data_IF_249593438217
#
_entry.id   IF_249593438217
#
_cell.length_a   1.000
_cell.length_b   1.000
_cell.length_c   1.000
_cell.angle_alpha   90.00
_cell.angle_beta   90.00
_cell.angle_gamma   90.00
#
_symmetry.space_group_name_H-M   'P 1'
#
loop_
_entity.id
_entity.type
_entity.pdbx_description
1 polymer ?
#
# COMPACT_ATOMS: atom_id res chain seq x y z
N UNK A 1 -10.72 -0.32 -98.75
CA UNK A 1 -11.48 -1.23 -99.06
C UNK A 1 -11.74 -2.05 -97.88
N UNK A 2 -12.96 -1.70 -96.62
CA UNK A 2 -13.58 -2.40 -96.18
C UNK A 2 -13.96 -4.06 -95.94
N UNK A 3 -14.42 -4.72 -94.83
CA UNK A 3 -15.03 -4.18 -93.38
C UNK A 3 -14.92 -5.23 -93.04
N UNK A 4 -15.41 -5.00 -91.59
CA UNK A 4 -16.81 -5.24 -91.01
C UNK A 4 -17.12 -6.47 -89.73
N UNK A 5 -17.15 -6.02 -88.51
CA UNK A 5 -18.18 -7.27 -87.79
C UNK A 5 -17.55 -8.58 -87.04
N UNK A 6 -17.81 -8.71 -85.73
CA UNK A 6 -18.60 -8.61 -84.92
C UNK A 6 -18.06 -8.41 -83.49
N UNK A 7 -18.63 -7.71 -82.56
CA UNK A 7 -18.49 -8.21 -81.04
C UNK A 7 -19.23 -9.47 -80.84
N UNK A 8 -19.72 -9.82 -79.52
CA UNK A 8 -19.44 -9.19 -77.76
C UNK A 8 -18.66 -10.18 -76.98
N UNK A 9 -18.08 -9.60 -75.75
CA UNK A 9 -18.49 -10.22 -74.12
C UNK A 9 -17.42 -9.08 -73.15
N UNK A 10 -17.76 -8.43 -73.06
CA UNK A 10 -18.72 -8.36 -71.32
C UNK A 10 -17.86 -8.90 -70.19
N UNK A 11 -17.56 -7.94 -69.54
CA UNK A 11 -17.64 -7.87 -68.06
C UNK A 11 -16.96 -7.03 -67.03
N UNK A 12 -17.06 -5.65 -67.25
CA UNK A 12 -17.61 -4.86 -66.27
C UNK A 12 -17.24 -5.40 -64.32
N UNK A 13 -15.74 -4.43 -64.02
CA UNK A 13 -16.31 -3.11 -63.28
C UNK A 13 -15.30 -2.84 -62.33
N UNK A 14 -15.42 -1.48 -62.50
CA UNK A 14 -14.64 -0.68 -62.16
C UNK A 14 -15.04 -0.52 -60.52
N UNK A 15 -14.18 -1.15 -59.17
CA UNK A 15 -14.10 -0.62 -57.34
C UNK A 15 -13.00 -0.68 -56.74
N UNK A 16 -12.85 0.43 -56.93
CA UNK A 16 -13.15 1.63 -55.85
C UNK A 16 -12.92 0.78 -54.37
N UNK A 17 -12.19 1.23 -53.47
CA UNK A 17 -11.55 1.04 -52.30
C UNK A 17 -12.27 0.20 -51.11
N UNK A 18 -11.75 -0.73 -50.53
CA UNK A 18 -11.62 -0.79 -49.04
C UNK A 18 -10.51 -1.95 -48.59
N UNK A 19 -9.87 -0.67 -47.93
CA UNK A 19 -8.67 -1.26 -47.11
C UNK A 19 -9.35 -1.40 -45.89
N UNK A 20 -9.98 -3.00 -45.49
CA UNK A 20 -11.01 -2.29 -44.17
C UNK A 20 -10.06 -2.24 -42.66
N UNK A 21 -10.53 -2.73 -41.96
CA UNK A 21 -10.27 -2.17 -40.15
C UNK A 21 -9.64 -3.58 -39.93
N UNK A 22 -9.18 -4.69 -40.85
CA UNK A 22 -8.27 -5.99 -40.32
C UNK A 22 -6.87 -5.52 -40.58
N UNK A 23 -6.43 -4.81 -41.39
CA UNK A 23 -5.20 -3.90 -40.76
C UNK A 23 -4.75 -3.11 -39.45
N UNK A 24 -6.50 -2.93 -38.80
CA UNK A 24 -5.47 -2.20 -37.62
C UNK A 24 -5.15 -3.20 -36.37
N UNK A 25 -5.48 -4.39 -37.00
CA UNK A 25 -4.92 -5.82 -35.68
C UNK A 25 -4.03 -5.93 -35.76
N UNK A 26 -2.72 -5.21 -36.55
CA UNK A 26 -1.23 -5.83 -36.35
C UNK A 26 -0.78 -5.37 -34.88
N UNK A 27 -0.14 -6.18 -34.30
CA UNK A 27 0.55 -5.95 -32.80
C UNK A 27 1.30 -5.28 -32.87
N UNK A 28 1.82 -4.94 -34.27
CA UNK A 28 3.18 -3.63 -34.22
C UNK A 28 2.53 -2.38 -34.26
N UNK A 29 1.25 -2.02 -34.73
CA UNK A 29 0.25 -1.16 -34.62
C UNK A 29 -0.21 -1.19 -33.16
N UNK A 30 -0.45 -1.81 -32.23
CA UNK A 30 -1.26 -1.92 -31.07
C UNK A 30 -0.16 -1.46 -29.73
N UNK A 31 0.96 -1.87 -30.04
CA UNK A 31 2.38 -1.29 -28.87
C UNK A 31 2.14 0.23 -28.50
N UNK A 32 1.95 1.04 -29.82
CA UNK A 32 2.18 2.26 -29.60
C UNK A 32 1.09 2.70 -28.67
N UNK A 33 -0.11 2.31 -28.76
CA UNK A 33 -1.59 2.81 -28.27
C UNK A 33 -1.43 2.00 -27.14
N UNK A 34 -0.90 1.30 -26.45
CA UNK A 34 -0.72 0.40 -25.22
C UNK A 34 0.13 1.17 -24.31
N UNK A 35 1.25 1.82 -24.69
CA UNK A 35 1.60 2.45 -23.82
C UNK A 35 1.08 4.17 -23.45
N UNK A 36 1.01 4.40 -24.72
CA UNK A 36 0.28 5.93 -24.75
C UNK A 36 -1.13 5.82 -23.64
N UNK A 37 -1.85 4.83 -24.27
CA UNK A 37 -3.10 4.40 -22.89
C UNK A 37 -2.89 4.07 -21.73
N UNK A 38 -1.61 3.76 -21.70
CA UNK A 38 -0.83 3.42 -20.35
C UNK A 38 -0.52 5.03 -19.59
N UNK A 39 0.60 5.52 -20.23
CA UNK A 39 0.92 7.17 -19.80
C UNK A 39 -0.77 7.53 -19.55
N UNK A 40 -1.45 7.56 -20.58
CA UNK A 40 -2.81 8.79 -20.22
C UNK A 40 -3.62 8.06 -19.10
N UNK A 41 -3.69 7.10 -18.93
CA UNK A 41 -4.45 6.25 -17.44
C UNK A 41 -3.45 6.26 -16.49
N UNK A 42 -2.22 6.33 -16.39
CA UNK A 42 -1.33 7.17 -14.78
C UNK A 42 -1.66 8.46 -14.87
N UNK A 43 -1.80 9.16 -15.68
CA UNK A 43 -1.58 10.54 -15.78
C UNK A 43 -3.15 11.54 -15.15
N UNK A 44 -3.63 10.37 -15.44
CA UNK A 44 -5.68 10.57 -15.26
C UNK A 44 -5.55 10.36 -13.60
N UNK A 45 -5.42 8.94 -13.80
CA UNK A 45 -5.03 8.27 -11.71
C UNK A 45 -4.33 9.00 -11.08
N UNK A 46 -3.00 10.21 -11.52
CA UNK A 46 -2.70 10.74 -10.85
C UNK A 46 -3.23 11.90 -10.39
N UNK A 47 -4.16 12.30 -11.72
CA UNK A 47 -5.12 13.89 -11.38
C UNK A 47 -6.08 13.94 -10.82
N UNK A 48 -6.43 12.42 -9.93
CA UNK A 48 -7.30 12.43 -8.92
C UNK A 48 -7.32 12.64 -7.82
N UNK A 49 -7.54 13.77 -6.94
CA UNK A 49 -7.71 13.92 -5.72
C UNK A 49 -8.50 13.32 -5.01
N UNK A 50 -7.98 11.48 -4.49
CA UNK A 50 -9.40 11.00 -4.07
C UNK A 50 -10.16 11.89 -2.87
N UNK A 51 -11.30 11.95 -3.18
CA UNK A 51 -11.87 13.10 -2.04
C UNK A 51 -13.10 11.93 -1.07
N UNK A 52 -12.58 11.20 -0.42
CA UNK A 52 -12.99 10.44 0.72
C UNK A 52 -13.30 11.27 2.00
N UNK A 53 -13.81 12.16 2.07
CA UNK A 53 -14.43 13.14 3.43
C UNK A 53 -15.49 12.00 3.85
N UNK A 54 -15.69 11.92 4.94
CA UNK A 54 -16.36 11.65 6.15
C UNK A 54 -16.40 9.91 7.46
N UNK A 55 -15.94 10.47 8.51
CA UNK A 55 -16.55 10.71 9.53
C UNK A 55 -15.36 11.54 10.40
N UNK A 56 -16.06 12.57 10.84
CA UNK A 56 -15.15 13.26 11.90
C UNK A 56 -16.08 12.95 13.05
N UNK A 57 -15.35 12.16 14.40
CA UNK A 57 -15.80 12.37 15.21
C UNK A 57 -14.86 13.85 16.04
N UNK A 58 -15.96 14.72 16.33
CA UNK A 58 -14.99 15.63 17.27
C UNK A 58 -14.38 15.51 18.92
N UNK A 59 -13.29 15.65 18.40
CA UNK A 59 -12.52 15.46 19.79
C UNK A 59 -12.24 16.79 20.40
N UNK A 60 -12.47 17.18 21.34
CA UNK A 60 -11.89 18.67 21.89
C UNK A 60 -11.01 19.23 21.94
N UNK A 61 -10.31 20.25 22.00
CA UNK A 61 -9.23 20.67 21.85
C UNK A 61 -8.92 20.85 23.49
N UNK A 62 -7.82 20.24 24.12
CA UNK A 62 -7.78 20.53 25.28
C UNK A 62 -6.52 19.72 25.93
N UNK A 63 -5.64 21.13 26.33
CA UNK A 63 -4.28 21.24 26.66
C UNK A 63 -3.59 20.58 26.14
N UNK A 64 -2.57 21.51 25.85
CA UNK A 64 -0.89 21.57 25.64
C UNK A 64 -0.41 20.09 25.86
N UNK A 65 0.18 19.42 24.64
CA UNK A 65 1.38 18.80 24.83
C UNK A 65 2.58 19.49 25.13
N UNK A 66 3.04 20.26 25.71
CA UNK A 66 4.01 20.76 25.87
C UNK A 66 4.73 20.29 27.30
N UNK A 67 5.11 19.39 27.34
CA UNK A 67 5.58 18.68 28.50
C UNK A 67 6.98 18.09 27.95
N UNK A 68 8.12 18.32 27.68
CA UNK A 68 9.51 17.77 27.75
C UNK A 68 10.28 16.97 27.04
N UNK A 69 10.75 17.35 26.05
CA UNK A 69 12.02 17.68 26.13
C UNK A 69 12.70 17.66 27.39
N UNK A 70 13.21 16.92 27.71
CA UNK A 70 14.71 16.26 28.61
C UNK A 70 14.26 14.60 28.20
N UNK A 71 15.17 14.39 27.04
CA UNK A 71 16.82 13.43 27.47
C UNK A 71 17.37 13.33 25.91
N UNK A 72 18.15 13.20 26.47
CA UNK A 72 19.41 13.31 25.10
C UNK A 72 19.28 11.49 25.14
N UNK A 73 19.42 10.98 23.81
CA UNK A 73 19.68 9.95 23.24
C UNK A 73 18.92 8.75 24.06
N UNK A 74 17.96 8.93 24.11
CA UNK A 74 16.99 7.57 24.56
C UNK A 74 16.82 6.95 23.01
N UNK A 75 17.10 5.88 22.99
CA UNK A 75 16.82 5.18 21.79
C UNK A 75 15.87 4.97 21.25
N UNK A 76 15.17 5.35 20.20
CA UNK A 76 13.82 5.03 19.53
C UNK A 76 13.67 3.94 18.70
N UNK A 77 12.55 2.92 18.72
CA UNK A 77 12.52 2.01 17.82
C UNK A 77 10.88 1.69 17.65
N UNK A 78 10.69 0.70 16.56
CA UNK A 78 9.52 0.30 16.06
C UNK A 78 9.07 -1.39 16.50
N UNK A 79 8.25 -2.08 17.08
CA UNK A 79 8.32 -3.42 16.64
C UNK A 79 7.43 -4.00 15.86
N UNK A 80 7.82 -4.57 15.15
CA UNK A 80 5.99 -5.54 14.32
C UNK A 80 5.82 -6.85 14.71
N UNK A 81 4.76 -6.70 15.39
CA UNK A 81 4.21 -8.44 16.27
C UNK A 81 3.41 -9.15 15.09
N UNK A 82 4.03 -10.52 14.36
CA UNK A 82 3.52 -10.85 13.46
C UNK A 82 2.85 -12.47 13.95
N UNK A 83 1.72 -12.34 13.62
CA UNK A 83 0.72 -13.67 13.90
C UNK A 83 1.30 -14.94 13.08
N UNK A 84 1.42 -15.80 14.55
CA UNK A 84 2.02 -17.12 13.92
C UNK A 84 1.08 -18.29 13.54
N UNK A 85 -0.25 -18.23 14.25
CA UNK A 85 -1.46 -19.14 13.66
C UNK A 85 -1.76 -18.80 12.27
N UNK A 86 -1.48 -17.37 11.52
CA UNK A 86 -1.68 -17.75 10.01
C UNK A 86 -0.67 -18.04 8.88
N UNK A 87 0.38 -18.42 9.37
CA UNK A 87 1.41 -19.38 8.70
C UNK A 87 2.00 -18.92 7.44
N UNK A 88 2.14 -17.71 7.72
CA UNK A 88 2.26 -16.22 6.68
C UNK A 88 4.05 -16.98 6.04
N UNK A 89 4.09 -17.27 4.97
CA UNK A 89 5.38 -17.77 4.45
C UNK A 89 6.34 -16.16 4.41
N UNK A 90 7.87 -16.25 3.88
CA UNK A 90 9.13 -15.12 4.39
C UNK A 90 8.52 -13.74 3.86
N UNK A 91 7.96 -13.96 2.24
CA UNK A 91 7.72 -13.23 1.78
C UNK A 91 6.43 -12.54 1.73
N UNK A 92 5.32 -13.15 2.30
CA UNK A 92 4.20 -12.30 2.72
C UNK A 92 4.10 -11.41 3.78
N UNK A 93 5.37 -12.09 5.20
CA UNK A 93 5.42 -11.28 6.39
C UNK A 93 6.28 -10.39 6.00
N UNK A 94 7.22 -10.10 5.13
CA UNK A 94 8.15 -8.66 4.94
C UNK A 94 7.03 -8.12 4.23
N UNK A 95 5.98 -8.42 3.19
CA UNK A 95 5.38 -7.10 2.93
C UNK A 95 4.11 -6.56 3.61
N UNK A 96 3.90 -7.80 4.57
CA UNK A 96 2.76 -7.32 5.94
C UNK A 96 3.80 -6.35 6.91
N UNK A 97 4.92 -6.29 7.14
CA UNK A 97 5.50 -5.90 7.80
C UNK A 97 5.66 -4.30 6.99
N UNK A 98 6.23 -4.17 5.88
CA UNK A 98 6.18 -3.10 5.43
C UNK A 98 4.83 -2.35 5.39
N UNK A 99 3.58 -2.60 4.82
CA UNK A 99 2.86 -2.25 5.02
C UNK A 99 2.60 -1.27 6.42
N UNK A 100 2.57 -2.36 7.78
CA UNK A 100 2.71 -1.39 8.98
C UNK A 100 3.65 -0.48 8.88
N UNK A 101 4.56 -0.45 8.77
CA UNK A 101 5.65 0.65 8.48
C UNK A 101 5.23 1.77 7.59
N UNK A 102 4.70 1.57 6.58
CA UNK A 102 3.76 2.66 5.39
C UNK A 102 2.82 3.23 6.49
N UNK A 103 1.85 2.39 6.50
CA UNK A 103 0.72 2.41 7.63
C UNK A 103 1.05 3.42 8.91
N UNK A 104 2.06 3.34 9.87
CA UNK A 104 2.16 4.06 10.79
C UNK A 104 3.11 5.45 10.50
N UNK A 105 3.59 5.10 9.88
CA UNK A 105 4.37 6.70 8.84
C UNK A 105 3.55 7.52 8.61
N UNK A 106 2.25 7.05 8.04
CA UNK A 106 1.40 7.77 7.28
C UNK A 106 0.91 8.25 8.28
N UNK A 107 0.20 7.85 9.44
CA UNK A 107 -0.17 8.34 10.80
C UNK A 107 0.48 9.49 11.44
N UNK A 108 1.62 9.23 11.61
CA UNK A 108 2.10 9.87 12.43
C UNK A 108 3.08 11.42 11.58
N UNK A 109 3.12 11.61 10.57
CA UNK A 109 3.30 12.60 9.90
C UNK A 109 2.43 13.65 9.99
N UNK A 110 1.13 13.58 10.54
CA UNK A 110 -0.19 14.38 10.78
C UNK A 110 0.27 14.58 12.77
N UNK A 111 0.24 13.01 13.26
CA UNK A 111 0.07 13.44 14.41
C UNK A 111 1.23 13.70 15.38
N UNK A 112 2.25 13.01 15.25
CA UNK A 112 3.39 12.68 15.93
C UNK A 112 4.63 13.41 15.05
N UNK A 113 4.80 14.64 14.51
CA UNK A 113 5.73 14.60 13.66
C UNK A 113 7.39 14.87 14.32
N UNK A 114 7.10 15.40 15.58
CA UNK A 114 8.54 15.70 15.94
C UNK A 114 9.12 13.87 17.02
N UNK A 115 8.15 13.10 17.14
CA UNK A 115 8.70 12.10 17.28
C UNK A 115 9.53 10.67 16.45
N UNK A 116 8.38 11.52 15.05
CA UNK A 116 8.66 10.91 13.87
C UNK A 116 10.20 11.08 13.08
N UNK A 117 10.47 12.35 13.35
CA UNK A 117 11.61 12.56 13.25
C UNK A 117 13.16 12.32 13.89
N UNK A 118 12.78 12.54 15.10
CA UNK A 118 13.61 11.95 15.91
C UNK A 118 13.96 10.51 15.69
N UNK A 119 12.94 9.13 15.72
CA UNK A 119 13.23 8.18 15.67
C UNK A 119 13.91 7.72 13.68
N UNK A 120 13.67 8.47 12.85
CA UNK A 120 14.56 8.56 11.59
C UNK A 120 15.96 9.05 11.65
N UNK A 121 16.15 10.15 12.76
CA UNK A 121 17.83 10.15 12.62
C UNK A 121 18.17 9.75 14.14
N UNK A 122 17.39 9.15 14.42
CA UNK A 122 17.99 7.17 15.16
C UNK A 122 18.31 6.44 14.16
N UNK A 123 18.19 6.28 12.98
CA UNK A 123 18.52 5.69 12.07
C UNK A 123 17.26 4.57 11.77
N UNK A 124 16.01 4.55 12.49
CA UNK A 124 14.52 4.05 12.05
C UNK A 124 14.49 2.96 12.19
N UNK A 125 15.34 2.28 13.76
CA UNK A 125 15.01 1.03 13.89
C UNK A 125 13.75 0.36 14.04
N UNK A 126 13.83 -0.89 13.42
CA UNK A 126 12.81 -2.05 12.89
C UNK A 126 12.85 -3.49 14.13
N UNK A 127 12.35 -3.95 14.26
CA UNK A 127 12.24 -5.03 15.23
C UNK A 127 11.25 -6.11 15.01
N UNK A 128 10.70 -7.49 14.54
CA UNK A 128 9.89 -8.12 14.29
C UNK A 128 9.91 -9.14 15.10
N UNK A 129 9.00 -9.64 15.64
CA UNK A 129 8.61 -10.43 16.75
C UNK A 129 7.24 -11.07 16.82
N UNK A 130 7.18 -12.35 17.20
CA UNK A 130 5.81 -13.16 16.97
C UNK A 130 4.64 -13.49 18.15
N UNK A 131 3.28 -13.16 17.90
CA UNK A 131 2.94 -13.94 18.92
C UNK A 131 1.88 -14.72 18.29
N UNK A 132 1.27 -15.31 19.40
CA UNK A 132 0.35 -16.91 18.84
C UNK A 132 -0.42 -16.61 18.14
N UNK A 133 -1.40 -15.69 18.36
CA UNK A 133 -3.09 -15.41 17.79
C UNK A 133 -3.32 -13.86 17.59
N UNK A 134 -4.29 -14.07 17.18
CA UNK A 134 -5.05 -12.25 17.14
C UNK A 134 -5.56 -12.26 18.89
N UNK A 135 -5.83 -12.88 19.68
CA UNK A 135 -6.05 -12.61 21.06
C UNK A 135 -4.93 -11.87 21.57
N UNK A 136 -3.69 -12.77 21.60
CA UNK A 136 -2.86 -12.32 22.11
C UNK A 136 -1.94 -10.90 21.40
N UNK A 137 -2.23 -10.66 20.06
CA UNK A 137 -1.93 -9.38 19.49
C UNK A 137 -2.92 -7.97 20.09
N UNK A 138 -4.66 -8.72 19.97
CA UNK A 138 -5.00 -7.48 20.88
C UNK A 138 -4.20 -6.88 22.53
N UNK A 139 -4.34 -7.93 23.15
CA UNK A 139 -3.70 -7.69 24.46
C UNK A 139 -2.22 -6.87 24.74
N UNK A 140 -1.67 -7.03 24.12
CA UNK A 140 -0.16 -6.55 22.95
C UNK A 140 -0.35 -5.06 22.74
N UNK A 141 -1.60 -4.85 21.91
CA UNK A 141 -2.09 -3.51 21.14
C UNK A 141 -2.83 -2.55 22.47
N UNK A 142 -3.53 -3.29 23.07
CA UNK A 142 -4.20 -2.29 24.43
C UNK A 142 -3.38 -1.94 25.54
N UNK A 143 -2.39 -2.54 25.89
CA UNK A 143 -1.37 -2.51 26.77
C UNK A 143 -0.37 -1.45 26.28
N UNK A 144 -0.18 -0.76 24.83
CA UNK A 144 0.34 -0.38 24.45
C UNK A 144 -0.11 1.02 23.97
N UNK A 145 -1.24 0.79 23.68
CA UNK A 145 -2.35 2.00 23.88
C UNK A 145 -2.17 2.87 25.12
N UNK A 146 -2.27 1.66 25.97
CA UNK A 146 -2.69 2.20 27.11
C UNK A 146 -1.64 3.31 27.88
N UNK A 147 -0.42 3.45 27.93
CA UNK A 147 0.81 3.96 28.21
C UNK A 147 1.00 4.96 26.83
N UNK A 148 0.28 5.37 25.95
CA UNK A 148 0.13 6.24 24.96
C UNK A 148 1.60 5.88 23.61
N UNK A 149 1.98 4.60 23.57
CA UNK A 149 2.31 4.57 22.44
C UNK A 149 1.64 4.27 21.11
N UNK A 150 1.97 4.70 20.06
CA UNK A 150 1.73 4.42 18.56
C UNK A 150 1.24 3.30 18.28
N UNK A 151 -0.36 2.69 17.52
CA UNK A 151 -0.15 1.13 16.80
C UNK A 151 -0.82 1.36 15.56
N UNK A 152 -0.48 0.29 14.95
CA UNK A 152 -1.02 0.22 13.57
C UNK A 152 -1.58 -0.98 13.12
N UNK A 153 -2.55 -1.58 12.63
CA UNK A 153 -2.70 -2.96 12.30
C UNK A 153 -2.83 -3.44 10.76
N UNK A 154 -2.52 -4.53 10.56
CA UNK A 154 -2.54 -4.86 9.10
C UNK A 154 -3.84 -5.38 9.15
N UNK A 155 -4.09 -5.22 7.85
CA UNK A 155 -5.28 -6.21 7.63
C UNK A 155 -4.98 -6.90 6.50
N UNK A 156 -5.18 -8.58 6.23
CA UNK A 156 -5.22 -8.99 4.68
C UNK A 156 -6.73 -8.56 4.11
N UNK A 157 -6.18 -8.00 2.89
CA UNK A 157 -6.79 -7.54 2.01
C UNK A 157 -7.87 -8.90 1.14
N UNK A 158 -7.64 -9.79 1.56
CA UNK A 158 -8.05 -10.90 1.00
C UNK A 158 -7.48 -12.07 -0.60
N UNK A 159 -5.86 -11.26 -0.92
CA UNK A 159 -6.08 -11.84 -2.38
C UNK A 159 -4.90 -12.79 -1.97
N UNK A 160 -4.63 -13.48 -0.82
CA UNK A 160 -3.03 -14.55 -0.67
C UNK A 160 -4.15 -15.31 0.07
N UNK A 161 -3.25 -16.60 0.57
CA UNK A 161 -3.76 -17.84 1.59
C UNK A 161 -4.43 -17.57 2.68
N UNK A 162 -4.64 -16.36 2.98
CA UNK A 162 -5.53 -15.82 4.76
C UNK A 162 -6.56 -15.50 4.61
N UNK A 163 -7.70 -15.71 5.44
CA UNK A 163 -8.65 -15.07 5.04
C UNK A 163 -9.03 -13.66 5.20
N UNK A 164 -9.63 -13.44 4.36
CA UNK A 164 -9.84 -11.69 3.76
C UNK A 164 -10.64 -11.05 5.70
N UNK A 165 -9.62 -9.66 5.70
CA UNK A 165 -9.86 -9.16 6.69
C UNK A 165 -9.37 -9.67 8.60
N UNK A 166 -8.51 -11.06 8.43
CA UNK A 166 -7.99 -11.00 9.08
C UNK A 166 -6.33 -10.69 9.46
N UNK A 167 -6.76 -9.65 10.72
CA UNK A 167 -5.55 -8.52 11.16
C UNK A 167 -3.82 -10.04 11.30
N UNK A 168 -3.23 -9.21 10.74
CA UNK A 168 -1.85 -10.08 10.19
C UNK A 168 -0.93 -9.56 11.15
N UNK A 169 -0.50 -8.12 11.11
CA UNK A 169 0.73 -7.37 11.89
C UNK A 169 0.36 -6.34 12.67
N UNK A 170 0.62 -5.93 13.47
CA UNK A 170 0.44 -4.82 14.46
C UNK A 170 2.11 -4.37 14.52
N UNK A 171 1.95 -3.00 14.27
CA UNK A 171 3.23 -2.21 14.52
C UNK A 171 2.60 -1.39 16.01
N UNK A 172 3.84 -1.85 16.70
CA UNK A 172 3.85 -0.20 18.14
C UNK A 172 5.21 -0.05 17.90
N UNK A 173 4.90 1.22 18.34
CA UNK A 173 5.67 2.69 18.33
C UNK A 173 5.80 3.23 17.41
N UNK A 174 6.71 4.23 16.76
CA UNK A 174 8.11 4.60 17.04
C UNK A 174 7.86 4.75 18.76
N UNK A 175 8.73 4.47 19.92
CA UNK A 175 8.75 5.21 20.87
C UNK A 175 9.93 4.94 21.91
N UNK A 176 10.28 5.27 22.80
CA UNK A 176 11.40 4.80 23.40
C UNK A 176 11.48 3.40 23.77
N UNK A 177 12.91 2.69 24.07
CA UNK A 177 12.98 1.26 24.03
C UNK A 177 12.70 0.93 25.26
N UNK A 178 12.77 1.25 26.47
CA UNK A 178 12.56 0.45 27.50
C UNK A 178 10.48 1.09 27.32
N UNK A 179 9.84 1.98 27.00
CA UNK A 179 8.20 1.85 27.34
C UNK A 179 7.87 1.08 26.07
N UNK A 180 8.72 0.54 24.63
CA UNK A 180 8.49 -0.54 23.66
C UNK A 180 8.47 -1.88 24.60
N UNK A 181 9.63 -1.74 25.04
CA UNK A 181 9.94 -3.18 25.84
C UNK A 181 9.02 -3.40 26.94
N UNK A 182 8.67 -2.83 27.23
CA UNK A 182 7.56 -3.22 28.51
C UNK A 182 6.43 -3.92 28.29
N UNK A 183 6.44 -3.61 26.80
CA UNK A 183 4.88 -4.28 26.21
C UNK A 183 5.44 -5.46 25.17
N UNK A 184 6.50 -5.35 24.42
CA UNK A 184 6.83 -6.43 23.22
C UNK A 184 8.29 -7.06 24.05
N UNK A 185 8.64 -6.91 24.97
CA UNK A 185 10.15 -7.37 25.38
C UNK A 185 10.41 -9.07 25.52
N UNK A 186 9.00 -9.32 26.20
CA UNK A 186 8.85 -10.73 26.28
C UNK A 186 8.68 -11.92 25.03
N UNK A 187 8.50 -11.00 23.95
CA UNK A 187 8.08 -11.55 22.67
C UNK A 187 9.33 -12.20 22.04
N UNK A 188 8.82 -13.72 20.96
CA UNK A 188 10.34 -13.96 20.63
C UNK A 188 10.02 -13.10 18.91
N UNK A 189 11.52 -13.11 18.66
CA UNK A 189 11.91 -12.53 17.69
C UNK A 189 11.38 -13.78 16.41
N UNK A 190 11.01 -13.07 15.25
CA UNK A 190 10.59 -13.89 14.20
C UNK A 190 11.69 -14.90 13.28
#
# INVERSE_FOLDING_TARGET
MWGVSKNPSQLSNKKQEKGGLAESFRPENFIPGLIIGFIFGLFLDLSNPSKNQKKKKNFLPGKSQQQCLEDGDKELKMVFVVRQDLKMGAGKIASQCAHAATGMYSELIYSHRILLRQWEQSGQPKIVVTCKNQQEMNKIREAAENIGLPTFVVADAGRTQVSAGSKTVLAVGPGPKESVDSVTGKLRLL
#
